data_IF_554544509026
#
_entry.id   IF_554544509026
#
_cell.length_a   1.000
_cell.length_b   1.000
_cell.length_c   1.000
_cell.angle_alpha   90.00
_cell.angle_beta   90.00
_cell.angle_gamma   90.00
#
_symmetry.space_group_name_H-M   'P 1'
#
loop_
_entity.id
_entity.type
_entity.pdbx_description
1 polymer ?
#
# COMPACT_ATOMS: atom_id res chain seq x y z
N UNK A 1 -5.33 21.24 12.68
CA UNK A 1 -4.88 19.85 13.58
C UNK A 1 -5.12 18.91 12.91
N UNK A 2 -4.64 18.27 12.71
CA UNK A 2 -5.23 16.64 12.33
C UNK A 2 -6.36 16.27 13.05
N UNK A 3 -6.95 15.85 11.97
CA UNK A 3 -8.49 15.07 12.09
C UNK A 3 -8.27 13.64 12.65
N UNK A 4 -8.83 13.33 13.75
CA UNK A 4 -9.25 11.99 13.52
C UNK A 4 -10.72 11.58 12.96
N UNK A 5 -10.38 9.70 12.33
CA UNK A 5 -10.74 9.87 11.28
C UNK A 5 -12.53 9.25 12.04
N UNK A 6 -11.98 8.31 12.86
CA UNK A 6 -12.94 7.85 13.57
C UNK A 6 -13.47 7.21 14.87
N UNK A 7 -12.99 8.72 15.37
CA UNK A 7 -13.12 8.60 17.36
C UNK A 7 -14.42 7.45 17.35
N UNK A 8 -13.87 6.72 18.89
CA UNK A 8 -14.62 5.67 19.60
C UNK A 8 -15.01 4.77 18.85
N UNK A 9 -14.90 4.68 17.33
CA UNK A 9 -14.50 3.26 16.54
C UNK A 9 -14.31 1.79 16.68
N UNK A 10 -13.04 1.57 17.85
CA UNK A 10 -12.18 0.54 17.83
C UNK A 10 -12.68 -0.51 17.87
N UNK A 11 -12.74 -1.44 17.34
CA UNK A 11 -13.14 -2.88 17.16
C UNK A 11 -12.55 -3.38 18.48
N UNK A 12 -13.15 -3.82 19.84
CA UNK A 12 -12.58 -4.17 20.88
C UNK A 12 -11.71 -5.97 20.47
N UNK A 13 -10.61 -6.37 20.58
CA UNK A 13 -10.03 -6.95 20.38
C UNK A 13 -8.70 -6.88 19.20
N UNK A 14 -8.89 -6.29 18.44
CA UNK A 14 -8.32 -6.09 17.02
C UNK A 14 -6.75 -5.76 17.00
N UNK A 15 -6.71 -5.17 18.35
CA UNK A 15 -5.06 -4.76 18.78
C UNK A 15 -4.17 -5.87 18.59
N UNK A 16 -4.65 -7.09 19.43
CA UNK A 16 -3.85 -8.53 19.45
C UNK A 16 -3.78 -9.09 17.72
N UNK A 17 -4.87 -8.87 17.13
CA UNK A 17 -4.68 -9.80 16.15
C UNK A 17 -3.82 -8.89 14.91
N UNK A 18 -4.15 -7.53 14.75
CA UNK A 18 -3.29 -6.62 14.11
C UNK A 18 -1.57 -6.66 14.48
N UNK A 19 -1.38 -7.07 15.90
CA UNK A 19 -0.15 -7.52 15.93
C UNK A 19 0.33 -8.64 15.39
N UNK A 20 -0.25 -9.98 15.95
CA UNK A 20 -0.20 -10.96 15.33
C UNK A 20 0.21 -11.01 13.66
N UNK A 21 -0.98 -10.14 12.86
CA UNK A 21 -0.94 -10.42 11.35
C UNK A 21 0.32 -9.80 11.05
N UNK A 22 0.89 -8.36 12.00
CA UNK A 22 1.87 -7.33 11.58
C UNK A 22 3.29 -8.71 11.97
N UNK A 23 3.23 -9.40 12.95
CA UNK A 23 4.41 -10.26 12.96
C UNK A 23 4.34 -10.74 11.75
N UNK A 24 3.70 -11.96 11.59
CA UNK A 24 3.50 -12.58 10.00
C UNK A 24 4.16 -11.98 8.81
N UNK A 25 3.49 -10.56 8.74
CA UNK A 25 3.50 -9.86 7.53
C UNK A 25 5.06 -9.27 7.58
N UNK A 26 6.09 -9.46 8.87
CA UNK A 26 7.36 -8.88 8.81
C UNK A 26 8.11 -10.00 8.63
N UNK A 27 7.76 -11.10 9.36
CA UNK A 27 8.36 -12.36 8.82
C UNK A 27 8.33 -12.94 7.21
N UNK A 28 7.35 -12.69 6.66
CA UNK A 28 7.09 -12.83 5.21
C UNK A 28 8.18 -11.87 4.35
N UNK A 29 7.88 -10.77 4.53
CA UNK A 29 9.08 -9.37 4.20
C UNK A 29 10.70 -9.90 3.96
N UNK A 30 10.46 -10.59 5.59
CA UNK A 30 12.14 -10.65 6.29
C UNK A 30 12.21 -11.63 5.09
N UNK A 31 11.48 -12.77 5.26
CA UNK A 31 12.06 -13.89 4.15
C UNK A 31 12.30 -13.38 2.47
N UNK A 32 10.99 -12.67 1.73
CA UNK A 32 11.33 -11.99 0.83
C UNK A 32 12.42 -11.46 0.40
N UNK A 33 12.82 -10.58 1.79
CA UNK A 33 14.25 -9.74 1.50
C UNK A 33 15.43 -10.36 1.07
N UNK A 34 15.85 -11.20 2.14
CA UNK A 34 16.74 -12.32 2.29
C UNK A 34 16.50 -13.25 0.42
N UNK A 35 15.50 -13.83 0.62
CA UNK A 35 15.42 -14.71 -0.84
C UNK A 35 16.01 -13.37 -1.82
N UNK A 36 15.53 -12.57 -1.86
CA UNK A 36 15.69 -11.62 -2.82
C UNK A 36 16.86 -10.96 -3.03
N UNK A 37 17.84 -10.49 -1.94
CA UNK A 37 19.11 -10.47 -2.04
C UNK A 37 20.06 -12.06 -2.49
N UNK A 38 19.71 -13.28 -1.53
CA UNK A 38 20.72 -14.00 -2.50
C UNK A 38 20.30 -14.28 -4.37
N UNK A 39 19.07 -13.79 -4.49
CA UNK A 39 19.13 -14.33 -6.07
C UNK A 39 19.72 -13.11 -6.98
N UNK A 40 19.70 -11.85 -6.33
CA UNK A 40 20.84 -10.89 -6.37
C UNK A 40 22.27 -10.74 -6.54
N UNK A 41 22.21 -11.49 -5.57
CA UNK A 41 23.96 -12.19 -5.44
C UNK A 41 24.52 -13.56 -6.30
N UNK A 42 23.40 -14.08 -6.54
CA UNK A 42 23.55 -15.18 -7.60
C UNK A 42 23.34 -14.35 -8.95
N UNK A 43 23.16 -13.44 -9.03
CA UNK A 43 22.97 -12.83 -10.48
C UNK A 43 21.64 -13.34 -11.47
N UNK A 44 20.46 -13.59 -10.55
CA UNK A 44 19.38 -14.49 -11.35
C UNK A 44 18.45 -12.53 -11.16
N UNK A 45 18.60 -11.87 -10.27
CA UNK A 45 17.96 -10.78 -10.09
C UNK A 45 18.74 -9.72 -10.62
N UNK A 46 18.53 -8.70 -12.28
CA UNK A 46 19.19 -8.13 -12.42
C UNK A 46 19.64 -6.59 -11.03
N UNK A 47 20.35 -5.84 -11.02
CA UNK A 47 20.63 -4.12 -10.76
C UNK A 47 20.96 -3.81 -11.99
N UNK A 48 20.34 -2.71 -12.04
CA UNK A 48 20.75 -1.44 -12.60
C UNK A 48 22.26 -1.18 -12.43
N UNK A 49 23.22 -1.63 -12.78
CA UNK A 49 24.73 -0.44 -12.75
C UNK A 49 24.73 0.87 -13.51
N UNK A 50 26.27 1.31 -13.21
CA UNK A 50 26.32 2.75 -14.06
C UNK A 50 26.08 3.95 -13.48
N UNK A 51 26.59 4.96 -13.87
CA UNK A 51 26.20 6.24 -13.45
C UNK A 51 24.55 6.63 -13.16
N UNK A 52 23.77 6.86 -12.17
CA UNK A 52 22.80 7.37 -11.71
C UNK A 52 22.70 8.71 -12.05
N UNK A 53 22.17 9.17 -12.94
CA UNK A 53 21.37 10.77 -13.38
C UNK A 53 20.31 10.76 -12.60
N UNK A 54 20.26 12.44 -12.71
CA UNK A 54 18.47 12.96 -12.10
C UNK A 54 17.37 12.23 -13.23
N UNK A 55 17.56 12.39 -14.55
CA UNK A 55 16.65 11.98 -15.49
C UNK A 55 16.16 10.15 -15.64
N UNK A 56 17.37 8.99 -15.11
CA UNK A 56 17.41 8.27 -14.93
C UNK A 56 16.63 7.58 -13.43
N UNK A 57 17.17 8.27 -12.32
CA UNK A 57 16.79 7.77 -11.04
C UNK A 57 15.17 8.76 -10.97
N UNK A 58 14.43 10.08 -11.98
CA UNK A 58 13.35 10.66 -11.75
C UNK A 58 12.04 9.12 -12.34
N UNK A 59 12.93 8.77 -13.84
CA UNK A 59 12.41 7.79 -14.67
C UNK A 59 12.11 6.40 -13.51
N UNK A 60 13.43 5.80 -13.29
CA UNK A 60 12.99 4.48 -11.92
C UNK A 60 11.93 4.82 -10.91
N UNK A 61 12.07 5.79 -10.16
CA UNK A 61 11.05 5.87 -8.93
C UNK A 61 9.59 6.20 -9.63
N UNK A 62 9.62 6.55 -10.82
CA UNK A 62 7.83 6.79 -11.48
C UNK A 62 7.36 5.85 -11.74
N UNK A 63 8.56 5.32 -12.68
CA UNK A 63 8.13 3.58 -13.22
C UNK A 63 7.83 2.79 -12.34
N UNK A 64 8.17 2.25 -11.05
CA UNK A 64 8.07 1.10 -10.03
C UNK A 64 7.17 1.94 -9.46
N UNK A 65 6.60 3.68 -8.97
CA UNK A 65 5.40 3.53 -8.03
C UNK A 65 4.44 3.25 -8.87
N UNK A 66 4.45 3.73 -10.01
CA UNK A 66 3.11 3.63 -11.08
C UNK A 66 2.70 2.37 -11.28
N UNK A 67 4.30 1.13 -11.98
CA UNK A 67 3.49 -0.45 -11.46
C UNK A 67 3.44 -0.82 -10.79
N UNK A 68 3.60 -0.37 -9.33
CA UNK A 68 3.05 -0.93 -8.13
C UNK A 68 1.49 -0.38 -8.11
N UNK A 69 1.46 0.78 -8.02
CA UNK A 69 -0.02 1.31 -8.33
C UNK A 69 -1.04 0.54 -8.79
N UNK A 70 -0.94 0.22 -10.48
CA UNK A 70 -1.81 -0.40 -11.13
C UNK A 70 -1.36 -1.70 -10.60
N UNK A 71 -0.35 -2.72 -10.80
CA UNK A 71 -0.38 -4.04 -10.00
C UNK A 71 -0.99 -4.15 -8.62
N UNK A 72 -1.05 -2.96 -7.46
CA UNK A 72 -2.15 -3.21 -6.34
C UNK A 72 -3.38 -2.96 -6.62
N UNK A 73 -3.62 -2.55 -7.60
CA UNK A 73 -5.12 -1.72 -7.62
C UNK A 73 -5.96 -2.88 -8.31
N UNK A 74 -5.23 -3.69 -9.31
CA UNK A 74 -5.53 -4.98 -9.71
C UNK A 74 -5.75 -6.07 -8.75
N UNK A 75 -4.46 -6.76 -7.91
CA UNK A 75 -4.68 -7.21 -6.57
C UNK A 75 -5.64 -6.93 -5.61
N UNK A 76 -5.69 -6.17 -5.23
CA UNK A 76 -7.09 -5.85 -4.20
C UNK A 76 -8.43 -5.69 -4.57
N UNK A 77 -8.57 -5.74 -6.10
CA UNK A 77 -9.88 -5.62 -6.36
C UNK A 77 -10.02 -7.27 -6.79
N UNK A 78 -9.44 -7.94 -6.91
CA UNK A 78 -9.23 -9.44 -6.97
C UNK A 78 -9.03 -10.15 -5.31
N UNK A 79 -8.63 -9.46 -4.61
CA UNK A 79 -8.76 -9.94 -3.13
C UNK A 79 -10.40 -9.50 -2.75
N UNK A 80 -10.95 -8.43 -3.15
CA UNK A 80 -12.13 -8.15 -2.60
C UNK A 80 -13.29 -8.94 -3.19
N UNK A 81 -12.40 -10.18 -4.32
CA UNK A 81 -14.06 -11.35 -5.04
C UNK A 81 -13.87 -11.72 -3.27
N UNK A 82 -15.64 -12.65 -3.72
CA UNK A 82 -16.15 -13.04 -1.95
C UNK A 82 -15.22 -14.39 -2.13
N UNK A 83 -14.54 -15.14 -2.54
CA UNK A 83 -14.08 -16.26 -2.31
C UNK A 83 -12.38 -15.80 -0.99
N UNK A 84 -11.68 -14.70 -2.36
CA UNK A 84 -10.73 -14.42 -1.43
C UNK A 84 -10.77 -13.18 -0.65
N UNK A 85 -11.84 -12.36 -0.21
CA UNK A 85 -12.34 -11.41 0.58
C UNK A 85 -12.19 -12.63 1.92
N UNK A 86 -12.72 -13.54 1.91
CA UNK A 86 -13.34 -14.26 3.14
C UNK A 86 -12.12 -15.16 3.54
N UNK A 87 -11.18 -15.47 2.58
CA UNK A 87 -10.55 -16.60 3.23
C UNK A 87 -8.97 -15.84 3.22
N UNK A 88 -8.68 -14.41 2.82
CA UNK A 88 -7.43 -13.69 2.81
C UNK A 88 -8.15 -12.26 3.57
N UNK A 89 -8.54 -11.62 2.50
CA UNK A 89 -8.25 -9.99 3.12
C UNK A 89 -9.51 -9.47 4.39
N UNK A 90 -10.16 -10.61 4.42
CA UNK A 90 -10.74 -10.21 5.25
C UNK A 90 -9.98 -10.07 7.04
N UNK A 91 -8.84 -10.61 6.80
CA UNK A 91 -8.24 -10.42 7.88
C UNK A 91 -7.21 -9.05 7.95
N UNK A 92 -7.37 -8.28 6.81
CA UNK A 92 -6.67 -6.95 6.54
C UNK A 92 -8.20 -6.13 7.33
N UNK A 93 -9.31 -6.51 6.74
CA UNK A 93 -10.13 -5.81 6.47
C UNK A 93 -10.81 -6.02 7.90
N UNK A 94 -10.94 -6.62 8.77
CA UNK A 94 -11.11 -7.02 10.74
C UNK A 94 -10.99 -5.63 11.18
N UNK A 95 -10.01 -4.70 10.85
CA UNK A 95 -9.91 -3.18 11.44
C UNK A 95 -10.99 -2.80 10.90
N UNK A 96 -11.69 -1.98 10.96
CA UNK A 96 -12.80 -1.02 10.48
C UNK A 96 -12.38 0.70 10.74
N UNK A 97 -11.85 0.88 11.82
CA UNK A 97 -10.72 1.92 12.19
C UNK A 97 -9.59 1.53 12.22
N UNK A 98 -8.74 1.48 11.23
CA UNK A 98 -7.35 1.18 11.10
C UNK A 98 -6.70 1.98 11.59
N UNK A 99 -5.61 1.43 12.03
CA UNK A 99 -4.03 2.25 13.38
C UNK A 99 -2.82 1.99 12.18
N UNK A 100 -1.57 2.45 12.36
CA UNK A 100 -0.39 2.11 12.10
C UNK A 100 -0.15 0.78 11.87
N UNK A 101 -0.65 -0.38 12.99
CA UNK A 101 -0.83 -1.36 12.98
C UNK A 101 -1.39 -2.43 11.74
N UNK A 102 -2.48 -1.96 12.17
CA UNK A 102 -3.45 -2.40 10.55
C UNK A 102 -2.42 -2.46 9.39
N UNK A 103 -1.97 -1.21 9.09
CA UNK A 103 -1.23 -1.07 7.48
C UNK A 103 -0.23 -2.43 7.48
N UNK A 104 0.39 -3.11 8.36
CA UNK A 104 1.07 -4.68 8.45
C UNK A 104 0.32 -5.52 8.80
N UNK A 105 -1.12 -5.53 9.23
CA UNK A 105 -1.74 -6.88 9.35
C UNK A 105 -2.53 -7.52 8.43
N UNK A 106 -1.53 -8.25 7.51
CA UNK A 106 -1.93 -9.11 6.02
C UNK A 106 -2.19 -10.22 6.31
N UNK A 107 -2.57 -11.69 5.69
CA UNK A 107 -2.71 -12.66 5.62
C UNK A 107 -1.42 -12.67 4.75
N UNK A 108 -0.90 -14.02 5.58
CA UNK A 108 0.47 -14.29 4.95
C UNK A 108 0.73 -14.75 3.18
N UNK A 109 0.02 -15.12 2.38
CA UNK A 109 -0.38 -15.43 1.27
C UNK A 109 -0.56 -13.40 0.41
N UNK A 110 -1.49 -12.47 1.32
CA UNK A 110 -1.42 -11.08 0.69
C UNK A 110 -0.37 -10.51 1.14
N UNK A 111 0.44 -10.34 2.22
CA UNK A 111 1.64 -10.00 2.07
C UNK A 111 2.91 -10.45 0.96
N UNK A 112 2.74 -12.04 1.16
CA UNK A 112 3.76 -12.25 -0.19
C UNK A 112 3.14 -11.78 -1.54
N UNK A 113 2.66 -11.60 -1.76
CA UNK A 113 1.84 -11.12 -3.73
C UNK A 113 2.25 -9.47 -3.10
N UNK A 114 1.90 -8.73 -2.22
CA UNK A 114 2.34 -7.41 -2.06
C UNK A 114 3.75 -7.03 -2.33
N UNK A 115 4.44 -7.69 -1.32
CA UNK A 115 5.90 -7.87 -0.83
C UNK A 115 6.58 -8.06 -1.96
N UNK A 116 6.10 -9.42 -2.56
CA UNK A 116 6.52 -10.21 -3.61
C UNK A 116 6.68 -9.07 -5.52
N UNK A 117 5.95 -7.99 -4.81
CA UNK A 117 5.96 -7.27 -6.68
C UNK A 117 7.03 -6.74 -6.72
N UNK A 118 8.06 -5.98 -5.54
CA UNK A 118 9.26 -5.52 -5.88
C UNK A 118 10.52 -6.38 -6.41
N UNK A 119 10.38 -7.83 -6.19
CA UNK A 119 11.63 -8.84 -6.53
C UNK A 119 11.40 -9.12 -8.31
N UNK A 120 9.73 -9.07 -8.05
CA UNK A 120 9.23 -9.55 -9.42
C UNK A 120 9.77 -8.69 -11.17
N UNK A 121 9.53 -7.35 -9.88
CA UNK A 121 9.35 -5.93 -11.18
C UNK A 121 11.02 -5.73 -11.24
N UNK A 122 11.74 -6.07 -10.50
CA UNK A 122 13.05 -6.20 -10.50
C UNK A 122 13.82 -7.07 -11.46
N UNK A 123 13.23 -7.96 -11.67
CA UNK A 123 13.63 -8.98 -12.39
C UNK A 123 13.11 -8.44 -14.01
N UNK A 124 12.48 -7.58 -14.33
CA UNK A 124 11.74 -7.52 -15.48
C UNK A 124 12.56 -6.00 -16.13
N UNK A 125 12.45 -5.04 -14.86
CA UNK A 125 12.71 -4.02 -15.22
C UNK A 125 14.07 -3.07 -14.11
N UNK A 126 15.43 -3.49 -14.68
CA UNK A 126 16.58 -3.51 -13.51
C UNK A 126 16.13 -2.11 -13.17
N UNK A 127 16.77 -1.98 -11.13
CA UNK A 127 16.47 -0.60 -11.15
C UNK A 127 17.73 -0.30 -10.18
N UNK A 128 18.24 0.99 -10.61
CA UNK A 128 19.56 0.94 -9.22
C UNK A 128 19.34 0.86 -7.60
N UNK A 129 20.59 0.79 -6.98
CA UNK A 129 19.83 0.45 -5.63
C UNK A 129 19.91 1.95 -4.60
N UNK A 130 19.60 3.13 -5.38
CA UNK A 130 19.66 4.30 -4.29
C UNK A 130 17.79 4.56 -4.96
N UNK A 131 17.86 4.00 -6.36
CA UNK A 131 16.32 4.44 -7.09
C UNK A 131 15.12 3.63 -6.17
N UNK A 132 15.79 2.17 -5.55
CA UNK A 132 15.19 0.80 -4.99
C UNK A 132 15.10 1.33 -3.52
N UNK A 133 15.68 1.84 -3.14
CA UNK A 133 15.84 2.37 -1.46
C UNK A 133 14.64 3.46 -1.36
N UNK A 134 14.50 4.62 -2.51
CA UNK A 134 13.75 5.70 -2.41
C UNK A 134 12.32 4.74 -2.64
N UNK A 135 12.02 4.40 -3.46
CA UNK A 135 11.31 3.59 -4.14
C UNK A 135 10.29 2.92 -3.05
N UNK A 136 11.40 2.08 -2.02
CA UNK A 136 10.90 1.27 -1.06
C UNK A 136 10.32 2.04 0.54
N UNK A 137 11.08 3.08 0.35
CA UNK A 137 10.33 4.20 1.09
C UNK A 137 9.13 4.91 1.48
N UNK A 138 9.19 4.93 0.14
CA UNK A 138 8.03 5.88 -0.28
C UNK A 138 6.66 4.86 -0.43
N UNK A 139 6.36 3.76 -0.93
CA UNK A 139 5.62 2.64 -0.65
C UNK A 139 5.01 2.61 1.05
N UNK A 140 6.00 2.42 1.31
CA UNK A 140 5.94 1.91 3.11
C UNK A 140 5.45 2.92 3.43
N UNK A 141 6.24 4.15 3.78
CA UNK A 141 5.32 5.49 4.20
C UNK A 141 4.18 6.15 3.53
N UNK A 142 3.48 5.55 2.54
CA UNK A 142 2.77 5.94 1.78
C UNK A 142 1.26 4.71 2.46
N UNK A 143 1.75 3.86 3.07
CA UNK A 143 0.84 2.61 3.81
C UNK A 143 0.58 2.75 4.85
N UNK A 144 1.52 3.12 5.89
CA UNK A 144 1.40 3.70 6.97
C UNK A 144 0.75 4.79 7.38
N UNK A 145 0.80 5.85 6.24
CA UNK A 145 0.40 6.87 6.36
C UNK A 145 -1.21 6.98 6.14
N UNK A 146 -1.07 5.93 5.09
CA UNK A 146 -2.98 5.91 4.95
C UNK A 146 -4.22 5.39 5.77
N UNK A 147 -3.25 4.51 6.66
CA UNK A 147 -3.44 4.05 8.05
C UNK A 147 -3.29 4.67 9.39
N UNK A 148 -2.86 5.80 9.40
CA UNK A 148 -2.59 6.38 10.53
C UNK A 148 -3.75 6.75 11.43
N UNK A 149 -5.35 6.60 11.02
CA UNK A 149 -6.52 7.26 11.43
C UNK A 149 -6.77 8.77 11.60
N UNK A 150 -5.61 9.24 11.41
CA UNK A 150 -6.08 10.66 11.47
C UNK A 150 -5.91 11.30 10.02
N UNK A 151 -6.99 12.22 9.43
CA UNK A 151 -6.69 13.00 7.99
C UNK A 151 -5.41 14.20 8.42
N UNK A 152 -4.42 13.97 7.91
CA UNK A 152 -3.11 14.83 7.97
C UNK A 152 -2.99 15.65 6.96
N UNK A 153 -3.70 15.70 5.85
CA UNK A 153 -3.85 16.73 4.45
C UNK A 153 -4.88 18.10 5.14
N UNK A 154 -4.19 19.23 4.68
CA UNK A 154 -5.24 20.13 4.70
C UNK A 154 -6.45 20.26 3.78
N UNK A 155 -7.64 21.13 4.41
CA UNK A 155 -8.71 20.87 3.19
C UNK A 155 -8.36 21.35 1.73
N UNK A 156 -7.64 22.15 1.39
CA UNK A 156 -7.08 22.82 0.29
C UNK A 156 -6.62 21.73 -0.61
N UNK A 157 -5.85 21.06 0.19
CA UNK A 157 -4.88 19.45 -0.77
C UNK A 157 -5.96 18.81 -1.79
N UNK A 158 -7.18 18.79 -1.27
CA UNK A 158 -8.22 17.50 -2.69
C UNK A 158 -8.86 18.52 -3.34
N UNK A 159 -8.44 19.72 -3.50
CA UNK A 159 -9.11 20.98 -4.43
C UNK A 159 -7.86 21.68 -5.23
N UNK A 160 -6.63 20.86 -4.94
CA UNK A 160 -5.51 20.85 -6.30
C UNK A 160 -5.10 19.74 -7.26
N UNK A 161 -5.14 20.38 -8.15
CA UNK A 161 -5.25 19.11 -9.11
C UNK A 161 -4.07 18.91 -8.87
N UNK A 162 -3.47 17.46 -9.21
CA UNK A 162 -2.28 16.30 -9.03
C UNK A 162 -1.84 15.83 -7.66
N UNK A 163 -2.58 17.37 -6.71
CA UNK A 163 -2.34 16.86 -5.06
C UNK A 163 -3.15 15.92 -4.65
N UNK A 164 -4.57 16.15 -5.22
CA UNK A 164 -5.63 15.34 -4.80
C UNK A 164 -5.78 13.90 -5.73
N UNK A 165 -4.76 13.43 -6.26
CA UNK A 165 -4.62 12.46 -6.57
C UNK A 165 -4.01 11.31 -6.21
N UNK A 166 -3.02 11.58 -4.65
CA UNK A 166 -2.50 11.15 -3.64
C UNK A 166 -4.19 10.33 -2.60
N UNK A 167 -3.57 9.35 -2.35
CA UNK A 167 -4.53 8.15 -1.60
C UNK A 167 -4.31 8.87 -0.11
N UNK A 168 -4.93 9.94 0.25
CA UNK A 168 -5.00 10.33 1.67
C UNK A 168 -5.45 9.52 2.61
N UNK A 169 -5.44 9.44 4.20
CA UNK A 169 -6.04 8.27 5.01
C UNK A 169 -7.61 8.52 4.81
N UNK A 170 -8.52 9.95 4.75
CA UNK A 170 -9.46 9.31 4.44
C UNK A 170 -10.03 8.59 3.25
N UNK A 171 -9.40 8.61 2.18
CA UNK A 171 -9.80 8.03 1.17
C UNK A 171 -9.73 6.38 1.40
N UNK A 172 -8.84 6.22 2.57
CA UNK A 172 -8.25 4.95 2.78
C UNK A 172 -9.08 4.38 4.19
N UNK A 173 -9.22 5.22 5.07
CA UNK A 173 -10.22 4.96 6.08
C UNK A 173 -11.76 4.51 5.31
N UNK A 174 -12.28 5.77 4.49
CA UNK A 174 -13.30 4.62 3.51
C UNK A 174 -13.27 3.45 3.00
N UNK A 175 -12.84 3.11 2.32
CA UNK A 175 -12.09 1.95 1.80
C UNK A 175 -12.50 0.63 2.79
N UNK A 176 -12.05 0.99 3.80
CA UNK A 176 -11.78 -0.13 5.26
C UNK A 176 -13.92 -0.14 5.58
N UNK A 177 -14.11 1.03 5.86
CA UNK A 177 -15.59 1.09 6.60
C UNK A 177 -16.51 0.86 4.95
N UNK A 178 -16.17 0.68 3.93
CA UNK A 178 -17.19 0.60 2.59
C UNK A 178 -16.85 -1.08 2.17
N UNK A 179 -15.54 -1.05 1.81
CA UNK A 179 -15.26 -2.05 1.32
C UNK A 179 -15.50 -2.32 -0.54
N UNK A 180 -16.15 -1.29 -1.44
CA UNK A 180 -16.48 -1.13 -2.44
C UNK A 180 -15.72 -0.09 -3.37
N UNK A 181 -15.33 0.46 -2.46
CA UNK A 181 -14.74 1.68 -3.33
C UNK A 181 -13.07 1.86 -2.87
N UNK A 182 -12.16 2.86 -3.68
CA UNK A 182 -11.17 3.05 -3.42
C UNK A 182 -9.73 2.48 -2.90
N UNK A 183 -9.53 1.48 -4.41
CA UNK A 183 -8.60 0.00 -3.73
C UNK A 183 -7.20 0.72 -4.54
N UNK A 184 -7.05 1.68 -4.82
CA UNK A 184 -5.50 2.32 -5.11
C UNK A 184 -4.65 2.38 -3.53
N UNK A 185 -3.33 2.24 -4.26
CA UNK A 185 -2.25 2.14 -2.52
C UNK A 185 -1.78 3.52 -2.12
N UNK A 186 -1.21 4.35 -3.44
CA UNK A 186 -0.44 5.33 -3.99
C UNK A 186 -1.37 6.71 -4.33
N UNK A 187 -1.48 6.18 -5.18
CA UNK A 187 -2.74 7.55 -6.56
C UNK A 187 -3.44 6.79 -6.75
N UNK A 188 -4.55 7.44 -6.38
CA UNK A 188 -6.44 7.44 -6.92
C UNK A 188 -6.36 7.16 -8.61
N UNK A 189 -5.35 7.30 -9.30
CA UNK A 189 -4.94 7.34 -10.79
C UNK A 189 -6.22 6.05 -11.36
N UNK A 190 -6.25 4.83 -10.80
CA UNK A 190 -7.06 3.65 -11.20
C UNK A 190 -8.39 3.73 -10.46
N UNK A 191 -8.68 4.17 -9.01
CA UNK A 191 -9.79 3.96 -9.08
C UNK A 191 -10.78 5.74 -9.76
N UNK A 192 -9.58 6.33 -10.35
CA UNK A 192 -10.60 7.13 -11.29
C UNK A 192 -11.08 7.08 -12.13
N UNK A 193 -10.03 6.19 -13.37
CA UNK A 193 -10.22 5.57 -14.34
C UNK A 193 -11.33 4.44 -14.28
N UNK A 194 -11.53 3.36 -13.52
CA UNK A 194 -11.86 2.35 -13.09
C UNK A 194 -13.55 2.71 -12.64
N UNK A 195 -14.21 4.15 -12.05
CA UNK A 195 -14.98 4.69 -11.68
C UNK A 195 -15.23 4.27 -10.25
N UNK A 196 -14.32 4.11 -9.20
CA UNK A 196 -14.55 2.93 -7.77
C UNK A 196 -13.92 4.29 -6.89
N UNK A 197 -13.67 5.76 -7.57
CA UNK A 197 -13.38 6.31 -6.54
C UNK A 197 -14.25 7.01 -5.55
N UNK A 198 -14.63 7.04 -4.59
CA UNK A 198 -15.65 7.64 -3.87
C UNK A 198 -14.98 8.73 -2.24
N UNK A 199 -15.17 10.28 -2.79
CA UNK A 199 -14.77 11.08 -1.80
C UNK A 199 -15.39 11.06 -0.92
N UNK A 200 -16.84 10.98 -0.31
CA UNK A 200 -17.33 10.83 0.61
C UNK A 200 -16.78 10.00 1.51
N UNK A 201 -16.30 10.49 2.96
CA UNK A 201 -16.35 9.77 4.05
C UNK A 201 -17.73 9.39 4.74
N UNK A 202 -18.17 7.93 4.94
CA UNK A 202 -19.24 7.57 5.69
C UNK A 202 -19.84 8.86 6.51
N UNK A 203 -21.12 9.48 6.73
CA UNK A 203 -20.97 10.05 8.30
C UNK A 203 -21.25 9.23 9.47
N UNK A 204 -20.82 9.13 9.78
CA UNK A 204 -20.58 8.11 11.53
C UNK A 204 -22.29 9.29 11.88
N UNK A 205 -22.85 8.46 11.72
CA UNK A 205 -24.81 8.55 12.37
C UNK A 205 -24.48 8.78 13.58
#
# INVERSE_FOLDING_TARGET
MPQQLQPGSRTPGTGRHDLRYSIATLAVGTATGIGTTLLVLAGVIPLATGRLTVPRFAFEVWAYVLLFDAYFYALHRVLHTPVLYRSVHAVHHRSTAPTVLTALAFHPLEALLIIGFLPAAMWLLPIHLASLAIVSAFLSGSILLAHCGYEVFPRWWTRVPVLNWYVTPRLHDAHHVRRDCNYSATFSIFDRVFGTLRSDAPRSG
#
